data_IF_872401994874
#
_entry.id   IF_872401994874
#
_cell.length_a   1.000
_cell.length_b   1.000
_cell.length_c   1.000
_cell.angle_alpha   90.00
_cell.angle_beta   90.00
_cell.angle_gamma   90.00
#
_symmetry.space_group_name_H-M   'P 1'
#
loop_
_entity.id
_entity.type
_entity.pdbx_description
1 polymer ?
#
# COMPACT_ATOMS: atom_id res chain seq x y z
N UNK A 1 -20.25 15.48 1.30
CA UNK A 1 -18.77 14.41 0.39
C UNK A 1 -17.92 14.35 1.64
N UNK A 2 -17.36 13.55 1.79
CA UNK A 2 -15.70 13.28 2.49
C UNK A 2 -14.83 13.25 1.60
N UNK A 3 -13.51 14.37 1.89
CA UNK A 3 -12.99 13.77 0.78
C UNK A 3 -11.72 12.53 0.86
N UNK A 4 -11.40 12.48 -0.37
CA UNK A 4 -10.63 11.66 -0.75
C UNK A 4 -9.12 11.34 -0.11
N UNK A 5 -8.67 10.21 0.87
CA UNK A 5 -8.12 10.06 1.70
C UNK A 5 -6.84 9.56 0.44
N UNK A 6 -5.27 9.82 0.23
CA UNK A 6 -4.92 9.46 -0.36
C UNK A 6 -3.64 8.28 0.75
N UNK A 7 -3.40 8.83 2.16
CA UNK A 7 -2.01 8.24 2.97
C UNK A 7 -2.86 8.35 3.96
N UNK A 8 -2.35 7.62 5.26
CA UNK A 8 -1.68 7.55 6.54
C UNK A 8 -0.61 7.32 6.91
N UNK A 9 -0.13 8.10 7.51
CA UNK A 9 1.01 8.45 8.49
C UNK A 9 1.07 8.30 9.75
N UNK A 10 1.63 7.24 10.54
CA UNK A 10 2.06 7.18 11.66
C UNK A 10 3.27 6.79 12.38
N UNK A 11 4.24 7.13 13.14
CA UNK A 11 5.18 7.09 13.64
C UNK A 11 6.16 6.69 12.11
N UNK A 12 6.86 5.65 12.23
CA UNK A 12 7.68 5.35 11.08
C UNK A 12 6.80 4.62 9.92
N UNK A 13 5.55 4.03 10.04
CA UNK A 13 4.83 3.53 9.12
C UNK A 13 3.46 4.19 8.45
N UNK A 14 4.06 4.35 6.82
CA UNK A 14 3.33 5.31 5.91
C UNK A 14 2.19 4.07 5.19
N UNK A 15 0.94 4.19 5.15
CA UNK A 15 0.08 3.50 4.13
C UNK A 15 -0.28 4.74 3.13
N UNK A 16 -0.16 4.60 1.73
CA UNK A 16 -0.71 4.52 0.58
C UNK A 16 -1.86 4.17 -0.02
N UNK A 17 -2.79 5.19 -1.05
CA UNK A 17 -4.12 4.43 -1.50
C UNK A 17 -3.71 5.37 -2.50
N UNK A 18 -4.05 4.05 -3.66
CA UNK A 18 -4.18 5.03 -5.17
C UNK A 18 -4.96 4.04 -5.52
N UNK A 19 -5.57 4.60 -7.04
CA UNK A 19 -5.92 3.99 -8.40
C UNK A 19 -4.97 2.47 -8.94
N UNK A 20 -5.28 1.58 -8.94
CA UNK A 20 -4.81 0.39 -9.59
C UNK A 20 -4.25 0.65 -10.71
N UNK A 21 -3.26 1.39 -11.52
CA UNK A 21 -3.09 1.56 -12.38
C UNK A 21 -1.62 1.84 -12.39
N UNK A 22 -0.89 1.61 -13.74
CA UNK A 22 0.62 2.10 -13.95
C UNK A 22 1.10 3.16 -13.64
N UNK A 23 0.19 4.45 -13.69
CA UNK A 23 0.45 5.77 -13.96
C UNK A 23 0.60 6.05 -12.47
N UNK A 24 -0.19 5.77 -11.48
CA UNK A 24 -0.08 6.00 -10.18
C UNK A 24 0.36 5.17 -9.60
N UNK A 25 1.33 4.00 -9.72
CA UNK A 25 2.28 3.00 -9.69
C UNK A 25 4.00 3.64 -9.84
N UNK A 26 3.56 4.16 -10.64
CA UNK A 26 4.96 5.20 -11.55
C UNK A 26 5.11 6.55 -10.85
N UNK A 27 4.32 6.68 -10.27
CA UNK A 27 3.80 8.28 -9.47
C UNK A 27 4.68 7.93 -8.02
N UNK A 28 4.00 7.16 -7.66
CA UNK A 28 4.28 6.76 -5.89
C UNK A 28 5.84 6.13 -5.85
N UNK A 29 6.58 5.41 -6.99
CA UNK A 29 7.89 4.64 -6.86
C UNK A 29 8.78 6.52 -6.95
N UNK A 30 8.41 7.25 -8.28
CA UNK A 30 8.90 8.83 -7.74
C UNK A 30 9.03 9.30 -6.78
N UNK A 31 7.78 9.57 -5.93
CA UNK A 31 7.61 9.92 -5.17
C UNK A 31 8.23 9.40 -3.76
N UNK A 32 8.42 7.94 -3.29
CA UNK A 32 9.24 7.27 -2.87
C UNK A 32 10.84 7.63 -3.10
N UNK A 33 11.61 7.91 -3.98
CA UNK A 33 12.44 7.97 -4.61
C UNK A 33 12.81 9.65 -3.97
N UNK A 34 12.21 10.59 -4.74
CA UNK A 34 11.95 11.99 -3.90
C UNK A 34 12.20 12.50 -2.53
N UNK A 35 10.85 11.43 -2.10
CA UNK A 35 11.32 11.57 -0.58
C UNK A 35 12.36 11.42 0.35
N UNK A 36 12.82 9.57 -0.15
CA UNK A 36 14.40 9.71 0.38
C UNK A 36 15.48 10.20 0.10
N UNK A 37 15.69 11.33 -1.26
CA UNK A 37 16.20 12.01 -1.71
C UNK A 37 16.34 13.58 -0.26
N UNK A 38 15.27 14.08 -0.25
CA UNK A 38 14.70 15.03 0.29
C UNK A 38 15.05 14.63 2.10
N UNK A 39 14.54 13.80 2.16
CA UNK A 39 14.68 13.56 3.61
C UNK A 39 16.11 12.64 4.06
N UNK A 40 16.85 12.07 3.23
CA UNK A 40 17.81 11.21 3.70
C UNK A 40 17.38 9.46 4.30
N UNK A 41 16.10 9.15 4.14
CA UNK A 41 15.78 7.89 4.66
C UNK A 41 15.82 6.79 3.39
N UNK A 42 16.00 5.53 4.10
CA UNK A 42 15.47 4.63 3.33
C UNK A 42 14.64 3.64 3.38
N UNK A 43 13.72 3.42 2.39
CA UNK A 43 12.35 2.66 2.67
C UNK A 43 12.87 1.26 2.59
N UNK A 44 12.28 0.87 3.81
CA UNK A 44 12.60 -0.89 4.03
C UNK A 44 11.53 -1.82 3.01
N UNK A 45 12.48 -2.06 2.07
CA UNK A 45 11.37 -3.07 1.08
C UNK A 45 11.01 -4.19 1.64
N UNK A 46 11.57 -4.66 2.45
CA UNK A 46 11.46 -6.09 2.94
C UNK A 46 10.00 -6.01 4.39
N UNK A 47 9.79 -4.94 5.01
CA UNK A 47 8.72 -4.41 5.24
C UNK A 47 7.70 -3.57 4.72
N UNK A 48 7.67 -3.57 3.37
CA UNK A 48 6.83 -2.63 2.48
C UNK A 48 5.96 -4.04 1.72
N UNK A 49 4.85 -3.67 1.17
CA UNK A 49 3.87 -4.80 0.75
C UNK A 49 2.93 -3.97 -0.19
N UNK A 50 2.60 -4.12 -1.27
CA UNK A 50 1.40 -3.81 -1.98
C UNK A 50 0.41 -4.81 -1.70
N UNK A 51 -1.12 -4.09 -1.88
CA UNK A 51 -2.14 -5.09 -1.13
C UNK A 51 -3.47 -4.33 -2.55
N UNK A 52 -3.67 -4.76 -2.99
CA UNK A 52 -4.83 -4.80 -4.45
C UNK A 52 -6.56 -5.20 -3.52
N UNK A 53 -7.08 -3.86 -4.16
CA UNK A 53 -8.34 -4.46 -3.95
C UNK A 53 -9.13 -5.32 -4.37
N UNK A 54 -10.20 -5.97 -4.39
CA UNK A 54 -11.10 -7.33 -5.03
C UNK A 54 -11.21 -6.88 -6.47
N UNK A 55 -11.59 -5.58 -6.55
CA UNK A 55 -11.87 -5.20 -7.87
C UNK A 55 -10.66 -5.18 -9.15
N UNK A 56 -8.98 -5.76 -8.91
CA UNK A 56 -8.03 -5.31 -9.37
C UNK A 56 -7.57 -6.46 -10.24
N UNK A 57 -7.81 -6.44 -11.66
CA UNK A 57 -7.59 -7.81 -12.41
C UNK A 57 -6.07 -8.15 -12.27
N UNK A 58 -6.33 -9.68 -12.19
CA UNK A 58 -4.59 -9.76 -12.49
C UNK A 58 -3.49 -9.43 -13.52
N UNK A 59 -4.31 -8.61 -14.15
CA UNK A 59 -3.47 -8.16 -15.71
C UNK A 59 -2.38 -7.12 -14.82
N UNK A 60 -3.30 -6.18 -14.37
CA UNK A 60 -3.12 -5.13 -13.60
C UNK A 60 -2.01 -5.40 -12.76
N UNK A 61 -2.59 -6.34 -11.53
CA UNK A 61 -1.82 -6.54 -10.49
C UNK A 61 -0.34 -7.06 -10.85
N UNK A 62 -0.11 -7.92 -11.94
CA UNK A 62 1.02 -8.62 -12.75
C UNK A 62 1.76 -6.87 -12.73
N UNK A 63 1.30 -6.43 -14.06
CA UNK A 63 2.02 -5.26 -14.28
C UNK A 63 2.59 -4.56 -13.09
N UNK A 64 1.72 -4.00 -11.97
CA UNK A 64 2.04 -3.41 -10.89
C UNK A 64 3.14 -3.83 -10.06
N UNK A 65 2.99 -5.33 -9.46
CA UNK A 65 4.07 -5.74 -9.03
C UNK A 65 5.37 -5.83 -9.69
N UNK A 66 5.48 -5.88 -10.99
CA UNK A 66 6.51 -6.32 -11.76
C UNK A 66 7.42 -4.69 -11.51
N UNK A 67 6.78 -3.70 -11.48
CA UNK A 67 6.94 -2.29 -11.65
C UNK A 67 8.06 -2.07 -10.39
N UNK A 68 7.61 -2.66 -9.08
CA UNK A 68 8.05 -2.72 -7.44
C UNK A 68 8.92 -3.36 -6.95
N UNK A 69 10.52 -3.41 -7.48
CA UNK A 69 11.39 -4.51 -7.55
C UNK A 69 11.73 -4.60 -5.84
N UNK A 70 11.40 -5.54 -5.48
CA UNK A 70 12.11 -5.73 -4.16
C UNK A 70 11.25 -5.69 -2.72
N UNK A 71 9.29 -5.01 -3.44
CA UNK A 71 8.43 -4.84 -2.53
C UNK A 71 7.27 -6.21 -3.14
N UNK A 72 7.07 -6.99 -1.61
CA UNK A 72 6.12 -8.01 -2.23
C UNK A 72 4.81 -7.51 -2.07
N UNK A 73 3.74 -8.26 -3.85
CA UNK A 73 2.48 -8.11 -3.48
C UNK A 73 1.72 -9.57 -2.39
N UNK A 74 1.34 -8.69 -1.66
CA UNK A 74 0.19 -9.70 -0.60
C UNK A 74 -1.06 -9.61 -0.95
N UNK A 75 -1.98 -10.94 -0.61
CA UNK A 75 -3.19 -11.20 -0.33
C UNK A 75 -3.71 -10.32 0.81
N UNK A 76 -3.33 -9.90 2.06
CA UNK A 76 -3.44 -9.55 3.31
C UNK A 76 -2.04 -9.25 3.86
N UNK A 77 -2.08 -7.73 4.52
CA UNK A 77 -1.28 -7.18 5.24
C UNK A 77 -1.94 -6.79 6.33
N UNK A 78 -0.92 -6.06 6.95
CA UNK A 78 -1.61 -5.58 8.52
C UNK A 78 -0.73 -3.63 8.45
N UNK A 79 -1.79 -3.04 8.97
CA UNK A 79 -0.77 -1.59 9.89
C UNK A 79 -1.63 -1.22 11.00
N UNK A 80 -0.51 -1.25 11.84
CA UNK A 80 -0.40 -1.03 13.20
C UNK A 80 -1.37 -2.01 13.81
N UNK A 81 -0.74 -3.64 13.55
CA UNK A 81 -1.53 -4.76 14.11
C UNK A 81 -3.54 -4.86 13.14
N UNK A 82 -3.97 -4.01 12.86
CA UNK A 82 -4.76 -4.01 11.66
C UNK A 82 -5.15 -5.04 11.07
N UNK A 83 -5.51 -5.92 10.37
CA UNK A 83 -5.74 -6.36 8.99
C UNK A 83 -5.97 -5.72 7.94
N UNK A 84 -5.74 -5.20 7.11
CA UNK A 84 -5.96 -4.54 6.08
C UNK A 84 -7.11 -5.70 4.98
N UNK A 85 -7.76 -5.09 4.00
CA UNK A 85 -8.77 -5.91 3.18
C UNK A 85 -10.01 -5.91 4.06
N UNK A 86 -10.43 -5.93 5.40
CA UNK A 86 -11.56 -6.52 6.22
C UNK A 86 -13.05 -5.79 5.68
N UNK A 87 -13.28 -7.49 5.45
CA UNK A 87 -14.92 -7.02 4.85
C UNK A 87 -16.14 -6.28 5.95
N UNK A 88 -17.18 -6.76 5.30
CA UNK A 88 -18.29 -6.44 6.97
C UNK A 88 -18.15 -6.74 8.25
N UNK A 89 -17.48 -8.29 8.80
CA UNK A 89 -16.89 -8.96 9.55
C UNK A 89 -16.47 -8.33 10.38
N UNK A 90 -16.63 -7.12 11.28
CA UNK A 90 -15.88 -6.34 11.88
C UNK A 90 -15.62 -7.38 12.97
N UNK A 91 -16.87 -7.28 13.87
CA UNK A 91 -17.03 -8.43 15.19
C UNK A 91 -16.33 -9.59 15.03
N UNK A 92 -15.62 -10.26 14.34
CA UNK A 92 -15.48 -11.73 14.23
C UNK A 92 -13.59 -11.35 14.67
N UNK A 93 -13.43 -10.15 14.11
CA UNK A 93 -11.85 -10.07 13.94
C UNK A 93 -10.62 -9.41 15.64
N UNK A 94 -12.02 -8.83 15.92
CA UNK A 94 -11.46 -7.68 17.67
C UNK A 94 -11.97 -8.91 18.64
N UNK A 95 -12.22 -10.23 18.36
CA UNK A 95 -12.50 -11.21 19.44
C UNK A 95 -11.36 -11.77 19.99
N UNK A 96 -10.29 -11.06 20.94
CA UNK A 96 -9.91 -11.40 21.89
C UNK A 96 -10.41 -12.56 23.03
#
# INVERSE_FOLDING_TARGET
KAPIISHLFFADDVLLFCEADSKHASLIQNFLLEYGLGSGQRINMDKSSIFFSKNTTINIRNVICSSFVGISCVKSTKYLGLPLGIGRKKKEIFRY
#
